data_IF_145630054967
#
_entry.id   IF_145630054967
#
_cell.length_a   1.000
_cell.length_b   1.000
_cell.length_c   1.000
_cell.angle_alpha   90.00
_cell.angle_beta   90.00
_cell.angle_gamma   90.00
#
_symmetry.space_group_name_H-M   'P 1'
#
loop_
_entity.id
_entity.type
_entity.pdbx_description
1 polymer ?
#
# COMPACT_ATOMS: atom_id res chain seq x y z
N UNK A 1 -4.48 10.73 15.37
CA UNK A 1 -3.53 10.56 14.60
C UNK A 1 -2.46 9.81 15.45
N UNK A 2 -1.34 9.75 15.08
CA UNK A 2 0.17 8.71 15.31
C UNK A 2 0.40 9.80 16.81
N UNK A 3 0.16 10.69 16.95
CA UNK A 3 0.83 11.79 18.23
C UNK A 3 0.01 11.12 19.89
N UNK A 4 -0.91 10.58 19.19
CA UNK A 4 -2.12 9.98 20.04
C UNK A 4 -1.70 8.51 20.55
N UNK A 5 -1.19 7.84 19.68
CA UNK A 5 -0.74 6.45 19.58
C UNK A 5 0.22 6.03 20.99
N UNK A 6 -0.41 5.02 21.56
CA UNK A 6 0.71 4.62 22.39
C UNK A 6 0.87 2.76 22.34
N UNK A 7 0.97 2.49 21.00
CA UNK A 7 1.71 1.34 21.20
C UNK A 7 2.30 0.92 20.33
N UNK A 8 3.07 -0.06 20.38
CA UNK A 8 4.42 -0.30 19.93
C UNK A 8 4.64 -0.56 18.22
N UNK A 9 3.52 -0.65 17.47
CA UNK A 9 3.43 -0.65 16.17
C UNK A 9 2.24 0.24 15.85
N UNK A 10 2.28 1.04 15.01
CA UNK A 10 1.21 1.94 13.94
C UNK A 10 0.77 1.33 13.16
N UNK A 11 -0.09 1.61 12.39
CA UNK A 11 -0.55 1.75 11.84
C UNK A 11 -1.87 2.87 10.73
N UNK A 12 -1.34 3.11 9.62
CA UNK A 12 -2.69 4.02 9.05
C UNK A 12 -3.88 3.68 8.29
N UNK A 13 -5.00 4.12 9.11
CA UNK A 13 -6.16 3.88 8.73
C UNK A 13 -7.03 4.95 7.85
N UNK A 14 -7.62 4.88 6.58
CA UNK A 14 -8.67 5.70 6.51
C UNK A 14 -10.07 5.69 6.49
N UNK A 15 -10.56 6.73 6.89
CA UNK A 15 -12.18 6.51 7.31
C UNK A 15 -13.18 5.91 6.52
N UNK A 16 -12.79 5.47 5.00
CA UNK A 16 -13.74 5.15 4.17
C UNK A 16 -13.07 3.49 3.56
N UNK A 17 -12.41 3.33 4.02
CA UNK A 17 -11.30 2.03 4.35
C UNK A 17 -11.72 0.76 5.57
N UNK A 18 -11.53 -0.64 5.56
CA UNK A 18 -11.69 -1.22 6.78
C UNK A 18 -10.24 -1.79 6.42
N UNK A 19 -10.07 -2.88 8.55
CA UNK A 19 -8.88 -3.08 8.30
C UNK A 19 -9.50 -4.79 8.44
N UNK A 20 -8.91 -5.95 8.03
CA UNK A 20 -9.63 -7.27 7.69
C UNK A 20 -9.68 -7.90 9.18
N UNK A 21 -10.15 -8.47 9.31
CA UNK A 21 -10.53 -9.44 10.40
C UNK A 21 -9.38 -10.60 10.60
N UNK A 22 -8.82 -10.37 11.92
CA UNK A 22 -7.53 -11.51 12.08
C UNK A 22 -6.46 -10.56 11.68
N UNK A 23 -6.53 -9.65 11.54
CA UNK A 23 -5.28 -9.13 11.35
C UNK A 23 -4.10 -8.41 12.16
N UNK A 24 -4.68 -8.11 13.65
CA UNK A 24 -4.10 -7.88 14.85
C UNK A 24 -3.49 -9.12 15.28
N UNK A 25 -4.09 -9.83 15.62
CA UNK A 25 -3.64 -11.16 15.99
C UNK A 25 -2.26 -11.72 15.21
N UNK A 26 -2.58 -11.94 13.75
CA UNK A 26 -1.78 -11.78 12.82
C UNK A 26 -0.34 -11.17 12.89
N UNK A 27 -0.48 -9.95 12.95
CA UNK A 27 0.36 -8.98 13.35
C UNK A 27 1.22 -9.06 14.68
N UNK A 28 0.71 -9.53 15.83
CA UNK A 28 0.81 -9.80 17.33
C UNK A 28 2.03 -11.41 17.23
N UNK A 29 1.24 -12.77 16.40
CA UNK A 29 2.05 -13.29 16.08
C UNK A 29 3.34 -13.33 15.18
N UNK A 30 3.39 -12.64 14.24
CA UNK A 30 4.36 -12.24 13.39
C UNK A 30 5.29 -11.10 13.91
N UNK A 31 4.96 -10.19 14.69
CA UNK A 31 5.86 -9.63 15.57
C UNK A 31 6.42 -10.43 16.82
N UNK A 32 5.74 -11.48 17.52
CA UNK A 32 6.35 -12.06 18.58
C UNK A 32 7.31 -13.23 17.48
N UNK A 33 7.19 -14.04 17.00
CA UNK A 33 8.65 -14.52 15.73
C UNK A 33 9.55 -13.80 15.18
N UNK A 34 9.05 -12.49 15.16
CA UNK A 34 10.28 -11.78 14.25
C UNK A 34 10.26 -10.37 15.11
N UNK A 35 10.69 -10.80 16.45
CA UNK A 35 11.13 -8.95 17.66
C UNK A 35 11.86 -7.74 17.17
N UNK A 36 12.65 -8.55 16.63
CA UNK A 36 13.52 -7.26 15.82
C UNK A 36 13.29 -6.71 14.37
N UNK A 37 12.02 -7.03 13.85
CA UNK A 37 10.97 -6.56 13.04
C UNK A 37 10.39 -5.47 12.95
N UNK A 38 10.89 -4.18 12.30
CA UNK A 38 10.49 -2.53 13.07
C UNK A 38 9.10 -2.60 11.49
N UNK A 39 8.88 -3.45 10.40
CA UNK A 39 8.13 -2.67 9.93
C UNK A 39 7.26 -4.23 9.20
N UNK A 40 5.80 -4.38 9.26
CA UNK A 40 5.57 -5.70 8.67
C UNK A 40 4.21 -5.27 7.11
N UNK A 41 4.07 -5.75 6.57
CA UNK A 41 3.28 -5.30 5.00
C UNK A 41 2.22 -6.36 4.89
N UNK A 42 0.94 -6.10 5.02
CA UNK A 42 -0.42 -7.22 4.37
C UNK A 42 -0.75 -6.86 2.75
N UNK A 43 -1.18 -7.75 2.27
CA UNK A 43 -1.62 -7.29 0.84
C UNK A 43 -2.96 -6.35 1.31
N UNK A 44 -3.73 -5.99 0.18
CA UNK A 44 -5.10 -5.37 0.47
C UNK A 44 -6.19 -5.81 -0.94
N UNK A 45 -7.24 -5.93 -0.47
CA UNK A 45 -8.39 -6.11 -1.35
C UNK A 45 -9.04 -4.78 -1.78
N UNK A 46 -9.40 -4.46 -2.97
CA UNK A 46 -9.85 -3.58 -3.69
C UNK A 46 -11.95 -4.15 -3.34
N UNK A 47 -12.93 -2.91 -2.65
CA UNK A 47 -13.55 -2.93 -2.54
C UNK A 47 -14.71 -2.07 -3.17
N UNK A 48 -15.61 -2.43 -3.66
CA UNK A 48 -16.54 -1.88 -4.69
C UNK A 48 -17.61 -0.77 -3.36
N UNK A 49 -18.57 0.33 -3.57
CA UNK A 49 -19.33 0.64 -2.95
C UNK A 49 -20.11 0.25 -1.34
N UNK A 50 -20.57 -1.62 -2.63
CA UNK A 50 -21.42 -2.42 -1.52
C UNK A 50 -20.37 -3.32 -0.84
N UNK A 51 -18.71 -2.97 -0.42
CA UNK A 51 -17.64 -3.93 0.44
C UNK A 51 -17.80 -5.03 -0.08
N UNK A 52 -18.09 -5.38 -1.46
CA UNK A 52 -17.81 -6.60 -2.51
C UNK A 52 -15.99 -6.48 -3.05
N UNK A 53 -15.45 -7.54 -3.27
CA UNK A 53 -14.30 -8.19 -3.68
C UNK A 53 -14.58 -7.44 -5.17
N UNK A 54 -13.78 -6.55 -5.43
CA UNK A 54 -13.14 -6.32 -7.16
C UNK A 54 -11.67 -6.89 -7.70
N UNK A 55 -10.76 -6.73 -7.07
CA UNK A 55 -9.77 -7.37 -6.72
C UNK A 55 -8.32 -7.59 -5.29
N UNK A 56 -8.18 -8.15 -5.74
CA UNK A 56 -6.79 -9.16 -4.68
C UNK A 56 -5.31 -8.76 -4.96
N UNK A 57 -4.96 -8.11 -4.51
CA UNK A 57 -3.44 -8.05 -4.07
C UNK A 57 -2.67 -8.13 -3.20
N UNK A 58 -2.22 -9.52 -3.56
CA UNK A 58 -1.74 -10.19 -1.97
C UNK A 58 -0.15 -9.84 -1.65
N UNK A 59 0.25 -9.32 -0.41
CA UNK A 59 1.49 -8.69 0.25
C UNK A 59 2.54 -9.34 -0.87
N UNK A 60 3.39 -8.70 -1.21
CA UNK A 60 4.27 -9.03 -2.02
C UNK A 60 5.65 -9.27 -1.28
N UNK A 61 6.96 -9.36 -0.84
CA UNK A 61 8.27 -9.53 -0.41
C UNK A 61 8.74 -8.27 -1.10
N UNK A 62 9.66 -7.49 0.32
CA UNK A 62 10.49 -6.20 0.02
C UNK A 62 11.77 -6.82 -1.73
N UNK A 63 11.57 -5.52 -2.42
CA UNK A 63 12.33 -6.13 -3.76
C UNK A 63 12.69 -4.52 -3.39
N UNK A 64 14.26 -4.96 -3.60
CA UNK A 64 15.36 -3.78 -3.35
C UNK A 64 15.54 -3.17 -5.18
N UNK A 65 15.26 -4.01 -6.23
CA UNK A 65 15.01 -3.86 -7.45
C UNK A 65 14.00 -2.63 -7.80
N UNK A 66 13.07 -2.76 -7.00
CA UNK A 66 11.69 -2.40 -7.58
C UNK A 66 11.84 -0.65 -6.55
N UNK A 67 12.47 -0.77 -5.34
CA UNK A 67 12.82 -0.15 -4.10
C UNK A 67 13.38 1.25 -4.96
N UNK A 68 14.44 0.37 -5.72
CA UNK A 68 15.83 1.46 -6.24
C UNK A 68 14.78 1.68 -7.83
N UNK A 69 13.62 1.65 -8.01
CA UNK A 69 12.73 2.25 -9.48
C UNK A 69 11.85 2.90 -8.92
N UNK A 70 11.40 3.51 -7.46
CA UNK A 70 10.85 4.39 -7.13
C UNK A 70 9.68 3.30 -6.88
N UNK A 71 9.63 2.15 -6.59
CA UNK A 71 8.38 1.24 -6.48
C UNK A 71 8.36 0.52 -4.86
N UNK A 72 7.81 0.56 -3.53
CA UNK A 72 7.50 -0.07 -2.51
C UNK A 72 6.16 -1.02 -2.76
N UNK A 73 6.09 -2.18 -2.41
CA UNK A 73 5.20 -3.18 -2.99
C UNK A 73 4.03 -3.03 -1.77
N UNK A 74 4.25 -1.99 -1.45
CA UNK A 74 2.76 -2.28 -0.52
C UNK A 74 1.91 -1.42 -0.92
N UNK A 75 0.51 -1.83 -0.37
CA UNK A 75 -1.24 -1.25 -0.69
C UNK A 75 -1.29 -0.07 0.39
N UNK A 76 -0.99 1.13 0.40
CA UNK A 76 -0.70 2.08 1.35
C UNK A 76 -0.87 1.65 2.54
N UNK A 77 -1.93 2.09 3.22
CA UNK A 77 -2.25 1.47 4.83
C UNK A 77 -1.65 -0.03 5.07
N UNK A 78 -1.60 -0.91 4.35
CA UNK A 78 -1.06 -2.01 4.80
C UNK A 78 0.06 -2.37 5.39
N UNK A 79 0.69 -1.09 6.02
CA UNK A 79 2.18 -1.50 6.72
C UNK A 79 1.28 -1.11 8.05
N UNK A 80 2.49 -2.06 8.77
CA UNK A 80 2.47 -1.75 10.24
C UNK A 80 3.90 -1.63 10.84
N UNK A 81 4.14 -0.66 11.10
CA UNK A 81 5.69 0.07 11.55
C UNK A 81 5.67 0.59 12.61
N UNK A 82 7.14 -0.01 13.97
CA UNK A 82 7.09 0.84 14.90
C UNK A 82 6.72 2.22 15.01
N UNK A 83 6.71 2.70 16.43
CA UNK A 83 6.82 4.16 16.76
C UNK A 83 7.98 4.88 16.38
N UNK A 84 8.88 3.91 17.01
CA UNK A 84 10.21 4.24 16.70
C UNK A 84 10.81 4.84 15.33
N UNK A 85 10.67 3.67 14.47
CA UNK A 85 10.76 4.00 13.00
C UNK A 85 10.15 4.82 12.35
N UNK A 86 8.79 5.17 12.82
CA UNK A 86 7.73 6.66 12.26
C UNK A 86 8.82 7.72 13.10
N UNK A 87 9.72 8.25 14.51
CA UNK A 87 9.71 8.99 15.00
C UNK A 87 11.50 9.10 14.52
N UNK A 88 12.06 8.03 14.04
CA UNK A 88 13.13 7.77 12.99
C UNK A 88 13.69 8.83 12.04
N UNK A 89 12.31 8.93 11.34
CA UNK A 89 12.40 9.78 9.92
C UNK A 89 11.49 10.92 9.68
N UNK A 90 11.06 11.36 11.10
CA UNK A 90 10.74 12.47 11.29
C UNK A 90 9.19 12.54 11.18
N UNK A 91 8.25 11.84 11.05
CA UNK A 91 6.77 11.53 11.14
C UNK A 91 6.63 11.75 9.62
N UNK A 92 5.37 12.20 9.44
CA UNK A 92 4.60 11.94 7.91
C UNK A 92 4.85 13.34 7.09
N UNK A 93 5.02 13.43 5.76
CA UNK A 93 5.29 14.75 5.58
C UNK A 93 3.96 15.55 5.00
N UNK A 94 3.22 16.33 5.61
CA UNK A 94 2.02 17.31 5.32
C UNK A 94 2.40 17.84 4.50
N UNK A 95 3.58 18.27 3.58
CA UNK A 95 3.18 19.01 2.61
C UNK A 95 3.02 18.24 1.15
N UNK A 96 2.45 16.87 1.18
CA UNK A 96 2.64 15.67 0.12
C UNK A 96 1.15 15.33 0.61
N UNK A 97 0.04 15.99 -0.40
CA UNK A 97 -1.38 15.72 -0.63
C UNK A 97 -1.89 14.13 -0.97
N UNK A 98 -0.67 13.23 -1.89
CA UNK A 98 -1.31 12.06 -2.61
C UNK A 98 -0.39 10.89 -2.28
N UNK A 99 1.26 11.32 -2.34
CA UNK A 99 2.33 10.41 -2.09
C UNK A 99 2.66 10.24 -0.76
N UNK A 100 2.43 10.56 0.57
CA UNK A 100 2.46 10.67 1.95
C UNK A 100 3.08 9.37 2.33
N UNK A 101 2.02 8.26 2.59
CA UNK A 101 2.19 6.96 2.70
C UNK A 101 3.71 6.62 2.12
N UNK A 102 4.15 6.62 0.48
CA UNK A 102 5.06 6.39 -0.41
C UNK A 102 6.07 7.00 0.13
N UNK A 103 6.44 8.33 0.30
CA UNK A 103 7.47 9.41 0.73
C UNK A 103 8.16 8.20 2.13
N UNK A 104 6.96 8.61 2.94
CA UNK A 104 7.40 7.37 4.36
C UNK A 104 7.73 6.34 4.15
N UNK A 105 7.54 5.38 3.12
CA UNK A 105 7.60 4.23 3.02
C UNK A 105 9.61 4.05 2.54
N UNK A 106 9.87 5.20 1.60
CA UNK A 106 11.25 5.41 0.86
C UNK A 106 12.12 5.75 2.24
N UNK A 107 11.50 6.88 3.08
CA UNK A 107 12.39 6.94 4.21
C UNK A 107 12.75 5.84 5.29
N UNK A 108 12.09 4.83 5.61
CA UNK A 108 12.11 3.94 6.47
C UNK A 108 13.54 2.74 5.83
N UNK A 109 13.42 3.15 4.29
CA UNK A 109 14.30 2.05 3.99
C UNK A 109 15.82 2.72 3.48
N UNK A 110 15.79 3.64 3.25
CA UNK A 110 16.55 5.13 2.67
C UNK A 110 17.39 5.21 4.29
N UNK A 111 16.74 6.29 5.17
CA UNK A 111 17.12 6.70 6.49
C UNK A 111 17.65 5.84 7.56
N UNK A 112 16.89 4.56 7.62
CA UNK A 112 16.69 3.61 8.65
C UNK A 112 17.26 2.44 8.63
N UNK A 113 17.12 1.54 6.73
CA UNK A 113 17.55 0.70 6.47
C UNK A 113 16.60 -0.18 6.58
N UNK A 114 15.48 -0.25 6.99
CA UNK A 114 14.48 -0.98 7.24
C UNK A 114 13.87 -1.50 6.14
N UNK A 115 13.69 -2.58 6.28
CA UNK A 115 12.89 -3.62 4.96
C UNK A 115 11.96 -4.11 5.82
N UNK A 116 10.38 -4.27 5.03
CA UNK A 116 9.15 -4.66 5.68
C UNK A 116 9.61 -6.12 5.56
N UNK A 117 8.56 -6.86 6.20
CA UNK A 117 8.21 -8.25 6.17
C UNK A 117 6.94 -8.25 5.76
N UNK A 118 6.88 -9.11 4.98
CA UNK A 118 5.07 -9.78 4.86
C UNK A 118 4.78 -10.66 5.98
N UNK A 119 3.55 -10.08 6.50
CA UNK A 119 3.01 -10.90 7.59
C UNK A 119 1.36 -11.56 7.31
N UNK A 120 1.07 -11.32 6.12
CA UNK A 120 -0.44 -12.04 5.71
C UNK A 120 -1.07 -11.46 4.76
N UNK A 121 -1.73 -12.10 3.83
CA UNK A 121 -2.13 -11.95 2.26
C UNK A 121 -2.94 -11.25 1.87
N UNK A 122 -3.49 -10.45 2.98
CA UNK A 122 -4.40 -9.27 3.00
C UNK A 122 -4.52 -8.38 4.19
N UNK A 123 -4.31 -7.35 4.41
CA UNK A 123 -4.52 -6.72 5.83
C UNK A 123 -5.79 -5.90 5.37
N UNK A 124 -5.76 -4.93 4.36
CA UNK A 124 -6.55 -3.99 3.71
C UNK A 124 -7.59 -4.20 3.16
N UNK A 125 -8.72 -3.32 3.09
CA UNK A 125 -9.26 -3.31 2.01
C UNK A 125 -9.80 -1.69 1.90
N UNK A 126 -9.25 -1.33 0.67
CA UNK A 126 -9.79 -0.20 0.06
C UNK A 126 -11.04 -0.49 -0.49
N UNK A 127 -11.98 1.05 0.03
CA UNK A 127 -12.95 1.12 -0.39
C UNK A 127 -12.86 2.24 -1.81
N UNK A 128 -13.56 1.72 -3.12
CA UNK A 128 -13.60 2.30 -4.00
C UNK A 128 -14.92 3.23 -3.99
N UNK A 129 -14.81 4.41 -4.13
CA UNK A 129 -16.05 5.09 -4.59
C UNK A 129 -15.38 6.64 -4.97
N UNK A 130 -16.74 7.38 -5.84
CA UNK A 130 -16.42 8.67 -6.21
C UNK A 130 -15.83 9.67 -5.64
N UNK A 131 -16.27 9.74 -4.45
CA UNK A 131 -15.51 11.00 -3.63
C UNK A 131 -14.15 10.42 -3.10
N UNK A 132 -13.65 8.91 -3.44
CA UNK A 132 -12.14 8.63 -3.08
C UNK A 132 -11.24 9.31 -3.55
N UNK A 133 -10.31 9.86 -2.76
CA UNK A 133 -9.31 10.80 -3.27
C UNK A 133 -8.07 10.09 -4.43
N UNK A 134 -7.71 8.59 -4.17
CA UNK A 134 -6.97 8.19 -5.10
C UNK A 134 -7.99 6.97 -5.94
N UNK A 135 -8.65 6.41 -5.00
CA UNK A 135 -9.98 5.68 -6.40
C UNK A 135 -10.68 5.72 -6.80
N UNK A 136 -11.29 7.39 -6.55
CA UNK A 136 -12.66 7.77 -7.16
C UNK A 136 -12.81 7.52 -8.55
N UNK A 137 -11.15 7.64 -9.29
CA UNK A 137 -11.30 7.86 -10.80
C UNK A 137 -11.67 6.43 -11.20
N UNK A 138 -11.43 5.18 -10.29
CA UNK A 138 -12.22 3.83 -10.91
C UNK A 138 -13.62 3.61 -10.67
N UNK A 139 -14.62 4.54 -10.49
CA UNK A 139 -15.74 4.50 -10.44
C UNK A 139 -16.43 5.55 -11.71
N UNK A 140 -17.12 4.57 -12.76
CA UNK A 140 -18.00 5.37 -13.71
C UNK A 140 -19.31 4.99 -13.89
N UNK A 141 -20.39 6.39 -13.58
CA UNK A 141 -21.77 5.56 -13.39
C UNK A 141 -21.58 4.37 -12.47
N UNK A 142 -21.37 4.35 -10.70
CA UNK A 142 -21.68 3.84 -9.91
C UNK A 142 -21.34 2.31 -10.10
N UNK A 143 -19.94 2.19 -11.52
CA UNK A 143 -19.60 0.85 -11.49
C UNK A 143 -17.80 0.92 -11.45
N UNK A 144 -17.28 -0.41 -10.67
CA UNK A 144 -15.64 -0.05 -10.67
C UNK A 144 -15.65 -0.62 -12.02
N UNK A 145 -13.94 0.00 -12.74
CA UNK A 145 -13.46 -0.30 -14.00
C UNK A 145 -12.42 -1.24 -13.53
N UNK A 146 -12.39 -2.53 -13.31
CA UNK A 146 -11.63 -3.39 -13.34
C UNK A 146 -9.82 -3.19 -14.37
N UNK A 147 -10.15 -2.20 -15.55
CA UNK A 147 -8.70 -1.77 -15.76
C UNK A 147 -7.98 -0.64 -15.87
N UNK A 148 -6.59 -0.42 -15.45
CA UNK A 148 -5.92 -0.06 -15.02
C UNK A 148 -6.04 1.35 -14.86
N UNK A 149 -5.96 2.19 -13.67
CA UNK A 149 -5.92 3.47 -13.39
C UNK A 149 -6.34 4.39 -15.03
N UNK A 150 -7.47 4.67 -14.54
CA UNK A 150 -7.95 6.19 -15.86
C UNK A 150 -6.69 7.15 -15.72
N UNK A 151 -6.12 7.51 -16.92
CA UNK A 151 -5.49 8.95 -17.00
C UNK A 151 -6.42 9.86 -16.74
N UNK A 152 -5.44 10.58 -15.49
CA UNK A 152 -5.99 11.66 -15.06
C UNK A 152 -6.89 12.60 -15.97
N UNK A 153 -8.27 12.66 -15.63
CA UNK A 153 -9.31 13.55 -16.26
C UNK A 153 -9.24 14.92 -16.05
N UNK A 154 -8.18 15.10 -14.61
CA UNK A 154 -7.90 17.47 -14.78
C UNK A 154 -6.27 17.08 -14.70
N UNK A 155 -5.63 18.52 -15.38
CA UNK A 155 -4.18 18.72 -15.66
C UNK A 155 -3.70 19.36 -13.97
N UNK A 156 -4.64 19.90 -13.31
CA UNK A 156 -4.37 19.78 -11.85
C UNK A 156 -3.67 18.66 -11.12
N UNK A 157 -5.03 17.64 -10.90
CA UNK A 157 -4.12 16.27 -10.27
C UNK A 157 -2.85 15.78 -10.85
N UNK A 158 -3.04 15.89 -12.03
CA UNK A 158 -1.55 15.17 -13.07
C UNK A 158 -0.55 16.33 -12.41
N UNK A 159 -0.31 17.80 -12.21
CA UNK A 159 0.40 18.42 -12.05
C UNK A 159 0.87 18.11 -10.25
N UNK A 160 -0.42 18.70 -9.68
CA UNK A 160 0.12 18.19 -8.27
C UNK A 160 0.80 16.65 -8.31
N UNK A 161 0.15 15.39 -8.62
CA UNK A 161 1.14 13.77 -8.70
C UNK A 161 2.84 14.12 -9.13
N UNK A 162 2.41 15.47 -10.48
CA UNK A 162 3.84 15.26 -10.85
C UNK A 162 4.93 16.39 -9.79
N UNK A 163 4.75 16.99 -9.24
CA UNK A 163 5.35 17.88 -8.62
C UNK A 163 5.45 17.12 -6.96
N UNK A 164 4.46 16.46 -6.40
CA UNK A 164 4.83 15.18 -5.23
C UNK A 164 5.84 14.34 -5.55
N UNK A 165 5.78 13.62 -7.22
CA UNK A 165 6.93 12.93 -7.32
C UNK A 165 7.90 12.90 -7.14
N UNK A 166 8.76 15.06 -7.41
CA UNK A 166 9.35 15.24 -7.28
C UNK A 166 10.05 15.60 -6.17
N UNK A 167 9.02 15.82 -5.40
CA UNK A 167 9.44 15.69 -3.44
C UNK A 167 9.43 14.53 -2.97
N UNK A 168 9.21 13.74 -3.63
CA UNK A 168 9.17 12.33 -2.74
C UNK A 168 10.20 11.91 -3.48
N UNK A 169 10.96 11.56 -5.18
CA UNK A 169 12.07 11.13 -5.65
C UNK A 169 13.51 11.73 -5.90
N UNK A 170 12.74 13.37 -5.57
CA UNK A 170 13.82 14.07 -5.65
C UNK A 170 15.15 13.69 -4.55
N UNK A 171 14.42 13.36 -3.69
CA UNK A 171 15.17 12.56 -1.86
C UNK A 171 15.46 11.60 -2.09
N UNK A 172 15.38 10.58 -3.16
CA UNK A 172 16.31 9.41 -3.17
C UNK A 172 16.63 8.75 -4.85
N UNK A 173 17.98 8.52 -4.84
CA UNK A 173 18.15 7.76 -6.24
C UNK A 173 17.66 6.62 -6.76
N UNK A 174 16.90 7.30 -7.62
CA UNK A 174 15.60 6.17 -8.73
C UNK A 174 16.38 5.84 -9.86
N UNK A 175 16.50 4.57 -10.12
CA UNK A 175 16.74 4.30 -11.75
C UNK A 175 15.62 2.88 -12.49
N UNK A 176 15.39 3.92 -13.04
CA UNK A 176 14.04 3.82 -13.73
C UNK A 176 13.89 1.70 -14.38
N UNK A 177 13.17 1.26 -14.14
CA UNK A 177 12.87 0.19 -14.95
C UNK A 177 13.11 -0.32 -16.29
N UNK A 178 13.94 -0.59 -16.84
CA UNK A 178 13.45 -1.42 -18.64
C UNK A 178 12.69 -2.15 -18.42
N UNK A 179 11.76 -2.76 -19.63
CA UNK A 179 10.92 -3.16 -19.90
C UNK A 179 11.65 -4.95 -19.38
N UNK A 180 12.75 -5.53 -19.80
CA UNK A 180 13.34 -6.60 -19.06
C UNK A 180 13.13 -6.93 -17.73
N UNK A 181 13.56 -5.49 -16.68
CA UNK A 181 14.14 -5.05 -15.40
C UNK A 181 12.45 -5.28 -14.79
N UNK A 182 11.74 -4.44 -15.34
CA UNK A 182 10.04 -4.80 -14.84
C UNK A 182 9.51 -6.07 -15.15
N UNK A 183 10.05 -6.97 -15.71
CA UNK A 183 9.54 -8.13 -16.17
C UNK A 183 10.18 -9.56 -14.82
N UNK A 184 11.27 -9.12 -14.50
CA UNK A 184 11.92 -9.92 -13.57
C UNK A 184 11.86 -9.33 -12.35
N UNK A 185 11.44 -8.35 -12.13
CA UNK A 185 11.20 -7.46 -10.79
C UNK A 185 9.80 -8.54 -10.35
N UNK A 186 8.72 -9.16 -11.46
CA UNK A 186 7.59 -9.43 -10.45
C UNK A 186 8.05 -10.55 -10.02
N UNK A 187 7.48 -10.32 -8.81
CA UNK A 187 7.14 -11.71 -7.52
C UNK A 187 6.00 -12.61 -8.48
N UNK A 188 5.93 -13.65 -8.94
CA UNK A 188 5.09 -14.37 -9.82
C UNK A 188 4.52 -15.08 -9.26
N UNK A 189 4.75 -15.76 -7.53
CA UNK A 189 3.75 -16.16 -6.98
C UNK A 189 2.96 -15.36 -6.20
N UNK A 190 3.01 -14.16 -5.81
CA UNK A 190 1.89 -13.34 -5.01
C UNK A 190 1.32 -12.99 -6.00
N UNK A 191 1.69 -12.62 -7.48
CA UNK A 191 1.24 -11.98 -8.82
C UNK A 191 -0.16 -13.09 -8.95
N UNK A 192 0.65 -14.36 -9.23
CA UNK A 192 -0.63 -15.80 -9.72
C UNK A 192 -1.87 -15.73 -8.48
N UNK A 193 -1.01 -16.05 -7.26
CA UNK A 193 -2.16 -15.67 -6.16
C UNK A 193 -2.94 -14.91 -6.15
N UNK A 194 -2.56 -13.64 -6.31
CA UNK A 194 -3.72 -12.55 -6.28
C UNK A 194 -4.57 -12.65 -7.34
N UNK A 195 -4.07 -13.20 -8.94
CA UNK A 195 -5.51 -13.50 -9.79
C UNK A 195 -5.95 -14.21 -9.33
N UNK A 196 -5.45 -15.73 -9.01
CA UNK A 196 -6.47 -16.27 -8.96
C UNK A 196 -7.76 -16.37 -7.69
N UNK A 197 -7.01 -15.62 -7.06
CA UNK A 197 -7.96 -15.44 -5.39
C UNK A 197 -8.72 -14.38 -6.19
N UNK A 198 -8.60 -13.30 -7.16
CA UNK A 198 -9.02 -12.26 -7.54
C UNK A 198 -10.55 -13.23 -8.71
N UNK A 199 -10.22 -14.14 -9.24
CA UNK A 199 -11.33 -15.35 -9.48
C UNK A 199 -12.20 -15.41 -8.75
N UNK A 200 -11.67 -16.22 -7.48
CA UNK A 200 -12.35 -16.38 -6.95
C UNK A 200 -13.08 -16.13 -5.78
N UNK A 201 -12.85 -15.06 -5.28
CA UNK A 201 -13.60 -13.88 -4.04
C UNK A 201 -14.13 -13.00 -4.89
N UNK A 202 -13.86 -12.47 -6.16
CA UNK A 202 -15.19 -11.54 -6.67
C UNK A 202 -16.16 -11.49 -6.73
N UNK A 203 -17.05 -10.58 -6.04
CA UNK A 203 -18.32 -10.34 -5.72
C UNK A 203 -18.62 -10.91 -4.42
N UNK A 204 -17.68 -11.46 -3.65
CA UNK A 204 -18.04 -11.74 -2.09
C UNK A 204 -17.78 -10.85 -1.27
N UNK A 205 -18.15 -11.10 0.10
CA UNK A 205 -17.80 -10.14 1.08
C UNK A 205 -16.40 -10.51 1.82
N UNK A 206 -16.06 -9.35 1.98
CA UNK A 206 -14.19 -9.20 2.32
C UNK A 206 -14.28 -10.09 3.92
N UNK A 207 -15.58 -10.35 4.20
CA UNK A 207 -15.75 -11.11 5.44
C UNK A 207 -15.27 -12.87 4.98
N UNK A 208 -15.69 -13.01 3.96
CA UNK A 208 -15.22 -14.39 3.31
C UNK A 208 -13.96 -14.93 2.77
N UNK A 209 -12.57 -13.78 3.35
CA UNK A 209 -11.54 -13.97 2.99
C UNK A 209 -10.45 -14.36 4.28
#
# INVERSE_FOLDING_TARGET
GFAHAKGRFLTWLNADDVMLPGVIEKLKDAAAKHPACEWFAGGCLWLDPEMRIVKCNVARPFSEMRYRSGIVNVCGPSSFFTKRLLDAVGGVDVRLYYSMDSKLWFQFRHDCGVRYRTFMDYAWGLRIHEAAKTSGQAVKNGKVKTSMMPKSDSEKVAKIKETEFKLRVGDFPVVPLTPLRRFLSIHWPSALKGLFATLIYRGKSYKDV
#
